data_IF_196115230776
#
_entry.id   IF_196115230776
#
_cell.length_a   1.000
_cell.length_b   1.000
_cell.length_c   1.000
_cell.angle_alpha   90.00
_cell.angle_beta   90.00
_cell.angle_gamma   90.00
#
_symmetry.space_group_name_H-M   'P 1'
#
loop_
_entity.id
_entity.type
_entity.pdbx_description
1 polymer ?
#
# COMPACT_ATOMS: atom_id res chain seq x y z
N UNK A 1 -1.33 16.07 -12.20
CA UNK A 1 -2.65 16.20 -11.53
C UNK A 1 -3.39 17.91 -12.18
N UNK A 2 -2.02 18.29 -11.08
CA UNK A 2 -2.27 19.85 -11.55
C UNK A 2 -2.88 20.27 -12.89
N UNK A 3 -2.08 19.51 -13.94
CA UNK A 3 -1.75 19.86 -15.46
C UNK A 3 -2.91 19.81 -15.78
N UNK A 4 -4.39 18.95 -14.97
CA UNK A 4 -5.64 18.24 -15.86
C UNK A 4 -6.90 19.49 -15.34
N UNK A 5 -6.03 20.88 -14.19
CA UNK A 5 -7.04 21.32 -13.57
C UNK A 5 -7.50 20.40 -12.39
N UNK A 6 -7.11 19.40 -12.46
CA UNK A 6 -7.94 18.31 -11.04
C UNK A 6 -7.07 19.30 -9.75
N UNK A 7 -8.70 19.32 -8.71
CA UNK A 7 -8.43 19.60 -7.72
C UNK A 7 -7.59 18.65 -6.94
N UNK A 8 -6.49 18.63 -6.21
CA UNK A 8 -5.37 17.25 -5.68
C UNK A 8 -6.33 16.93 -4.33
N UNK A 9 -6.67 17.77 -3.69
CA UNK A 9 -7.53 17.86 -2.20
C UNK A 9 -8.59 17.56 -2.82
N UNK A 10 -9.50 17.50 -3.94
CA UNK A 10 -10.99 16.88 -4.43
C UNK A 10 -10.20 15.21 -4.49
N UNK A 11 -9.28 15.06 -5.27
CA UNK A 11 -9.04 14.01 -5.78
C UNK A 11 -8.59 12.84 -4.23
N UNK A 12 -7.37 13.31 -3.70
CA UNK A 12 -7.28 12.49 -2.23
C UNK A 12 -8.46 12.30 -1.16
N UNK A 13 -9.35 13.49 -1.33
CA UNK A 13 -10.67 13.08 -0.76
C UNK A 13 -11.22 11.94 -0.90
N UNK A 14 -11.56 11.83 -1.59
CA UNK A 14 -12.61 10.96 -3.12
C UNK A 14 -11.79 9.07 -3.02
N UNK A 15 -10.31 9.21 -3.49
CA UNK A 15 -9.98 8.24 -2.86
C UNK A 15 -9.95 7.80 -1.53
N UNK A 16 -9.48 8.59 -0.36
CA UNK A 16 -8.96 8.47 1.01
C UNK A 16 -10.61 7.96 1.73
N UNK A 17 -11.82 8.21 0.94
CA UNK A 17 -12.94 7.60 1.08
C UNK A 17 -12.97 6.44 1.04
N UNK A 18 -12.58 5.98 -0.52
CA UNK A 18 -12.76 4.92 -0.85
C UNK A 18 -11.99 3.66 -0.68
N UNK A 19 -10.99 4.34 -0.10
CA UNK A 19 -9.68 3.64 0.67
C UNK A 19 -10.39 3.09 2.34
N UNK A 20 -11.08 3.69 2.79
CA UNK A 20 -11.83 3.74 4.34
C UNK A 20 -12.76 2.84 3.71
N UNK A 21 -13.84 2.53 2.76
CA UNK A 21 -14.98 1.64 2.59
C UNK A 21 -13.98 0.10 2.43
N UNK A 22 -12.83 0.25 1.45
CA UNK A 22 -12.61 -1.43 1.64
C UNK A 22 -12.13 -1.73 2.54
N UNK A 23 -11.44 -0.82 3.14
CA UNK A 23 -10.52 -1.39 4.48
C UNK A 23 -11.88 -2.22 5.54
N UNK A 24 -12.90 -1.78 5.59
CA UNK A 24 -14.03 -1.50 6.46
C UNK A 24 -14.76 -3.11 5.39
N UNK A 25 -14.75 -3.55 4.41
CA UNK A 25 -14.73 -4.16 3.70
C UNK A 25 -14.20 -5.48 4.09
N UNK A 26 -12.93 -5.55 3.49
CA UNK A 26 -11.55 -6.41 4.60
C UNK A 26 -12.05 -7.02 5.60
N UNK A 27 -12.09 -5.53 6.92
CA UNK A 27 -12.14 -6.24 8.11
C UNK A 27 -13.81 -7.24 8.22
N UNK A 28 -14.54 -6.68 7.84
CA UNK A 28 -15.86 -7.59 7.67
C UNK A 28 -15.29 -8.78 7.27
N UNK A 29 -14.79 -9.28 6.12
CA UNK A 29 -14.30 -10.41 6.04
C UNK A 29 -13.60 -11.45 6.46
N UNK A 30 -12.88 -10.79 7.72
CA UNK A 30 -11.66 -11.31 8.50
C UNK A 30 -10.30 -11.04 8.70
N UNK A 31 -10.23 -9.92 7.59
CA UNK A 31 -9.14 -9.70 7.18
C UNK A 31 -8.46 -8.74 7.71
N UNK A 32 -7.45 -8.29 7.62
CA UNK A 32 -6.02 -7.16 7.77
C UNK A 32 -5.59 -6.07 6.63
N UNK A 33 -6.25 -5.26 6.43
CA UNK A 33 -5.80 -4.80 5.23
C UNK A 33 -4.02 -3.89 5.78
N UNK A 34 -3.97 -3.52 7.20
CA UNK A 34 -2.43 -3.08 7.41
C UNK A 34 -1.62 -4.49 7.63
N UNK A 35 -1.84 -5.35 7.97
CA UNK A 35 -1.32 -6.33 8.11
C UNK A 35 -0.74 -6.90 6.82
N UNK A 36 -1.79 -7.07 5.69
CA UNK A 36 -1.77 -7.39 4.14
C UNK A 36 -0.59 -6.41 3.88
N UNK A 37 -0.70 -5.37 3.80
CA UNK A 37 0.41 -4.40 2.91
C UNK A 37 1.58 -4.62 3.46
N UNK A 38 1.57 -4.40 4.65
CA UNK A 38 3.05 -4.51 5.84
C UNK A 38 3.53 -5.99 5.11
N UNK A 39 2.89 -7.34 4.73
CA UNK A 39 3.28 -8.75 4.21
C UNK A 39 4.31 -8.30 2.88
N UNK A 40 3.32 -7.76 2.43
CA UNK A 40 3.41 -7.58 1.08
C UNK A 40 4.93 -6.45 0.38
N UNK A 41 4.92 -5.24 1.22
CA UNK A 41 5.84 -4.21 1.08
C UNK A 41 6.74 -5.02 1.29
N UNK A 42 6.82 -5.38 2.90
CA UNK A 42 8.16 -6.33 3.79
C UNK A 42 8.54 -7.47 2.66
N UNK A 43 8.19 -8.33 1.91
CA UNK A 43 8.21 -9.39 1.20
C UNK A 43 8.71 -8.88 -0.54
N UNK A 44 8.52 -7.40 -0.70
CA UNK A 44 8.82 -7.23 -2.11
C UNK A 44 10.09 -5.97 -1.96
N UNK A 45 10.34 -5.29 -0.90
CA UNK A 45 11.72 -5.16 -0.15
C UNK A 45 12.52 -6.37 -0.17
N UNK A 46 12.06 -6.92 0.76
CA UNK A 46 13.41 -8.14 0.84
C UNK A 46 13.66 -9.11 -0.28
N UNK A 47 12.88 -9.62 -1.43
CA UNK A 47 13.09 -9.42 -2.14
C UNK A 47 14.40 -9.05 -3.18
N UNK A 48 13.96 -7.52 -3.61
CA UNK A 48 14.76 -6.99 -4.39
C UNK A 48 16.00 -6.95 -3.11
N UNK A 49 15.88 -6.62 -2.11
CA UNK A 49 17.33 -6.85 -1.40
C UNK A 49 18.06 -8.16 -2.02
N UNK A 50 17.75 -9.29 -1.45
CA UNK A 50 17.96 -10.32 -1.86
C UNK A 50 18.60 -10.63 -3.38
N UNK A 51 17.77 -10.27 -4.40
CA UNK A 51 18.32 -9.99 -5.70
C UNK A 51 19.61 -8.55 -5.98
N UNK A 52 20.18 -7.97 -5.07
CA UNK A 52 20.93 -6.61 -5.43
C UNK A 52 20.18 -5.84 -5.94
N UNK A 53 18.66 -5.18 -5.72
CA UNK A 53 18.15 -4.03 -6.43
C UNK A 53 17.79 -3.08 -5.29
N UNK A 54 18.23 -1.95 -5.64
CA UNK A 54 17.85 -0.58 -4.54
C UNK A 54 16.24 -0.45 -4.28
N UNK A 55 15.73 -0.77 -3.20
CA UNK A 55 14.62 -0.09 -3.28
C UNK A 55 14.69 1.51 -2.31
N UNK A 56 13.99 2.40 -2.85
CA UNK A 56 14.25 3.76 -1.99
C UNK A 56 13.00 4.03 -1.66
N UNK A 57 12.42 3.49 -0.23
CA UNK A 57 11.70 3.71 0.40
C UNK A 57 11.23 3.89 1.91
N UNK A 58 10.68 5.29 2.31
CA UNK A 58 10.81 5.20 4.05
C UNK A 58 10.74 4.29 4.88
N UNK A 59 11.90 4.48 5.55
CA UNK A 59 12.38 3.19 6.54
C UNK A 59 12.03 3.79 7.75
N UNK A 60 11.27 2.72 8.40
CA UNK A 60 11.76 2.86 10.10
C UNK A 60 12.29 1.89 10.91
N UNK A 61 12.91 1.98 12.06
CA UNK A 61 13.65 0.76 12.53
C UNK A 61 12.93 -0.44 12.74
N UNK A 62 11.35 -0.38 12.87
CA UNK A 62 10.39 -1.64 13.00
C UNK A 62 10.11 -2.25 11.28
N UNK A 63 10.04 -1.25 10.48
CA UNK A 63 9.94 -1.87 8.95
C UNK A 63 11.47 -2.45 8.95
N UNK A 64 12.64 -2.43 9.08
CA UNK A 64 13.52 -2.54 8.90
C UNK A 64 13.86 -4.16 9.65
N UNK A 65 13.50 -3.99 10.71
CA UNK A 65 13.93 -5.35 11.43
C UNK A 65 12.35 -6.71 10.68
N UNK A 66 11.48 -5.99 10.22
CA UNK A 66 10.63 -6.83 9.83
C UNK A 66 11.23 -7.49 8.17
N UNK A 67 12.04 -6.44 7.42
CA UNK A 67 12.61 -6.69 6.46
C UNK A 67 13.47 -7.14 6.53
N UNK A 68 14.62 -7.35 7.74
CA UNK A 68 15.59 -7.98 7.82
C UNK A 68 15.39 -9.67 7.79
N UNK A 69 14.00 -9.80 8.63
CA UNK A 69 13.35 -10.89 8.57
C UNK A 69 12.44 -11.49 7.86
N UNK A 70 12.53 -11.25 7.10
CA UNK A 70 11.81 -11.54 5.38
C UNK A 70 13.50 -11.85 4.52
N UNK A 71 14.38 -11.04 4.61
CA UNK A 71 15.42 -11.41 3.99
C UNK A 71 15.85 -12.60 4.28
N UNK A 72 16.21 -13.11 5.46
CA UNK A 72 16.77 -13.95 6.05
C UNK A 72 15.83 -15.60 5.64
N UNK A 73 14.88 -14.98 5.91
CA UNK A 73 13.43 -16.52 5.63
C UNK A 73 13.34 -16.31 4.28
N UNK A 74 13.53 -15.51 3.41
CA UNK A 74 13.77 -16.12 1.75
C UNK A 74 15.40 -16.22 1.55
N UNK A 75 16.16 -16.30 2.03
CA UNK A 75 17.37 -16.61 1.75
C UNK A 75 17.55 -18.50 2.24
N UNK A 76 16.82 -18.94 3.32
CA UNK A 76 16.78 -20.12 4.01
C UNK A 76 15.61 -20.64 3.33
N UNK A 77 15.16 -20.28 2.54
CA UNK A 77 14.14 -21.12 1.40
C UNK A 77 12.40 -21.09 2.79
N UNK A 78 12.45 -20.53 3.77
CA UNK A 78 11.61 -20.28 4.44
C UNK A 78 10.27 -19.79 4.26
N UNK A 79 10.72 -18.86 3.63
CA UNK A 79 9.21 -17.96 2.53
C UNK A 79 9.53 -17.36 1.47
N UNK A 80 8.39 -17.70 1.11
CA UNK A 80 8.33 -17.97 -0.50
C UNK A 80 7.42 -16.84 -1.31
N UNK A 81 6.58 -16.53 -0.71
CA UNK A 81 5.40 -15.63 -0.86
C UNK A 81 5.54 -14.53 0.44
N UNK A 82 4.86 -13.52 0.20
CA UNK A 82 4.59 -12.36 1.26
C UNK A 82 3.35 -12.78 2.33
N UNK A 83 2.56 -13.77 2.05
CA UNK A 83 1.78 -14.83 3.19
C UNK A 83 2.24 -15.72 3.92
N UNK A 84 3.49 -15.77 3.73
CA UNK A 84 4.57 -16.75 4.75
C UNK A 84 4.72 -16.21 5.77
N UNK A 85 5.10 -14.73 5.95
CA UNK A 85 5.44 -13.67 6.79
C UNK A 85 4.51 -13.79 8.13
N UNK A 86 5.25 -13.66 9.17
CA UNK A 86 4.59 -13.88 10.20
C UNK A 86 4.94 -12.49 10.82
N UNK A 87 4.03 -11.26 10.72
CA UNK A 87 4.70 -9.87 11.31
C UNK A 87 4.59 -9.72 13.18
N UNK A 88 5.10 -10.36 13.74
CA UNK A 88 5.43 -9.97 15.31
C UNK A 88 5.93 -8.16 15.74
N UNK A 89 4.84 -7.04 15.80
CA UNK A 89 4.99 -6.04 16.01
C UNK A 89 4.11 -6.28 17.33
N UNK A 90 4.46 -5.54 18.72
CA UNK A 90 4.35 -5.06 19.29
C UNK A 90 2.86 -4.53 19.25
N UNK A 91 1.93 -3.75 19.92
CA UNK A 91 0.94 -2.80 19.93
C UNK A 91 1.21 -1.67 19.35
N UNK A 92 2.29 -0.96 20.47
CA UNK A 92 3.22 0.45 20.13
C UNK A 92 3.32 0.19 18.15
N UNK A 93 3.99 -0.77 18.03
CA UNK A 93 5.23 -0.32 16.51
C UNK A 93 4.27 -0.66 15.92
N UNK A 94 2.88 -1.46 16.20
CA UNK A 94 1.73 -1.85 15.22
C UNK A 94 0.66 -0.64 14.53
N UNK A 95 0.61 -0.23 15.78
CA UNK A 95 0.14 1.61 15.53
C UNK A 95 0.32 2.19 15.01
N UNK A 96 2.03 2.66 15.02
CA UNK A 96 2.68 3.87 14.40
C UNK A 96 2.89 3.10 12.79
N UNK A 97 3.11 2.29 12.87
CA UNK A 97 2.57 1.35 11.14
C UNK A 97 1.49 2.09 10.51
N UNK A 98 0.24 1.15 11.33
CA UNK A 98 -1.03 2.02 11.17
C UNK A 98 -1.28 3.34 10.76
N UNK A 99 -0.41 3.89 11.54
CA UNK A 99 -0.85 5.63 11.46
C UNK A 99 -0.09 6.23 10.29
N UNK A 100 1.33 5.65 10.08
CA UNK A 100 1.94 6.01 9.09
C UNK A 100 1.49 5.17 7.99
N UNK A 101 0.20 3.94 7.59
CA UNK A 101 -0.54 4.04 6.19
C UNK A 101 -1.90 4.58 6.22
N UNK A 102 -2.34 4.98 7.51
CA UNK A 102 -3.61 5.87 7.49
C UNK A 102 -4.09 6.72 7.66
N UNK A 103 -3.23 7.58 9.04
CA UNK A 103 -3.38 9.02 8.86
C UNK A 103 -3.27 9.68 7.97
N UNK A 104 -2.20 9.42 6.71
CA UNK A 104 -2.86 11.08 5.83
C UNK A 104 -3.90 10.56 4.69
N UNK A 105 -4.86 9.71 5.37
CA UNK A 105 -5.86 9.64 4.55
C UNK A 105 -7.27 9.45 5.97
N UNK A 106 -7.07 9.81 6.92
CA UNK A 106 -7.80 9.88 7.84
C UNK A 106 -8.41 11.52 7.63
N UNK A 107 -8.70 12.19 6.53
CA UNK A 107 -9.36 12.99 6.31
C UNK A 107 -11.26 13.39 6.92
N UNK A 108 -11.74 12.61 7.25
CA UNK A 108 -12.79 12.61 8.02
C UNK A 108 -12.79 12.28 9.43
N UNK A 109 -12.25 12.14 9.50
CA UNK A 109 -11.79 11.55 11.53
C UNK A 109 -11.41 12.97 12.06
N UNK A 110 -10.24 13.72 11.07
CA UNK A 110 -9.78 14.78 12.03
C UNK A 110 -11.17 16.05 12.51
N UNK A 111 -11.88 15.95 11.14
CA UNK A 111 -13.59 16.63 11.34
C UNK A 111 -14.03 16.19 12.44
N UNK A 112 -14.02 15.11 12.49
CA UNK A 112 -14.89 14.38 13.44
C UNK A 112 -14.53 14.76 14.93
N UNK A 113 -13.42 14.35 15.05
CA UNK A 113 -12.43 14.45 16.77
C UNK A 113 -11.89 16.09 17.12
N UNK A 114 -11.49 16.76 16.01
CA UNK A 114 -11.23 17.86 15.99
C UNK A 114 -11.03 18.99 14.99
N UNK A 115 -12.73 19.95 15.00
CA UNK A 115 -13.37 20.79 13.97
C UNK A 115 -11.76 21.45 13.61
N UNK A 116 -10.81 22.10 14.47
CA UNK A 116 -9.32 22.95 14.05
C UNK A 116 -8.43 22.46 13.53
N UNK A 117 -8.60 21.14 13.40
CA UNK A 117 -7.34 20.22 12.97
C UNK A 117 -7.48 20.93 11.25
N UNK A 118 -6.19 21.83 10.83
CA UNK A 118 -6.13 22.10 9.22
C UNK A 118 -5.31 21.20 8.51
N UNK A 119 -6.09 20.80 7.12
CA UNK A 119 -4.87 19.81 6.81
C UNK A 119 -3.80 20.70 6.07
N UNK A 120 -2.41 20.08 6.73
CA UNK A 120 -1.66 21.30 5.66
C UNK A 120 -1.50 20.66 4.32
N UNK A 121 -0.86 21.45 3.14
CA UNK A 121 -0.44 21.37 1.89
C UNK A 121 0.08 19.92 1.66
N UNK A 122 1.18 19.88 2.82
CA UNK A 122 1.99 18.62 2.42
C UNK A 122 1.67 17.55 2.89
N UNK A 123 0.40 17.11 3.32
CA UNK A 123 -0.35 16.19 3.85
C UNK A 123 -1.47 15.50 2.75
N UNK A 124 -1.55 16.47 1.62
CA UNK A 124 -2.04 16.09 0.27
C UNK A 124 -1.29 15.09 -0.30
N UNK A 125 -1.53 13.90 -0.67
CA UNK A 125 -0.68 12.75 -1.58
C UNK A 125 -1.95 12.27 -2.19
N UNK A 126 -2.26 12.73 -3.26
CA UNK A 126 -3.53 11.85 -4.30
C UNK A 126 -2.94 10.58 -5.05
N UNK A 127 -2.01 10.37 -5.50
CA UNK A 127 -1.44 9.41 -5.81
C UNK A 127 -0.98 8.48 -4.77
N UNK A 128 -0.11 8.33 -3.82
CA UNK A 128 -0.11 7.46 -2.89
C UNK A 128 -1.28 6.78 -2.27
N UNK A 129 -2.50 7.54 -2.04
CA UNK A 129 -4.35 7.25 -1.50
C UNK A 129 -4.55 6.80 -2.68
N UNK A 130 -4.20 6.18 -3.99
CA UNK A 130 -4.87 5.96 -4.99
C UNK A 130 -4.07 4.81 -5.22
N UNK A 131 -2.85 4.66 -5.00
CA UNK A 131 -1.94 3.41 -4.77
C UNK A 131 -2.88 2.28 -3.39
N UNK A 132 -2.86 2.84 -2.71
CA UNK A 132 -3.49 2.33 -1.54
C UNK A 132 -5.15 1.82 -1.56
N UNK A 133 -6.04 2.55 -2.24
CA UNK A 133 -7.41 1.81 -2.36
C UNK A 133 -7.06 0.97 -3.52
N UNK A 134 -6.52 0.96 -4.65
CA UNK A 134 -6.73 -0.14 -5.90
C UNK A 134 -6.00 -0.91 -4.72
N UNK A 135 -4.75 -1.20 -4.22
CA UNK A 135 -4.31 -2.25 -2.99
C UNK A 135 -5.97 -3.05 -2.78
N UNK A 136 -6.21 -1.91 -1.88
CA UNK A 136 -7.44 -2.68 -0.95
C UNK A 136 -8.56 -3.32 -1.65
N UNK A 137 -8.61 -3.01 -3.22
CA UNK A 137 -9.78 -3.25 -4.16
C UNK A 137 -9.73 -4.57 -4.71
N UNK A 138 -8.26 -4.85 -4.66
CA UNK A 138 -7.42 -6.27 -5.38
C UNK A 138 -7.73 -7.18 -4.46
N UNK A 139 -7.60 -6.89 -2.76
CA UNK A 139 -7.85 -7.29 -2.05
C UNK A 139 -9.71 -8.11 -1.92
N UNK A 140 -10.20 -7.22 -1.54
CA UNK A 140 -12.11 -7.34 -1.72
C UNK A 140 -12.19 -8.35 -2.77
N UNK A 141 -11.54 -8.29 -3.96
CA UNK A 141 -12.03 -8.58 -5.34
C UNK A 141 -10.59 -9.87 -6.07
N UNK A 142 -10.23 -10.78 -5.43
CA UNK A 142 -9.07 -11.41 -5.21
C UNK A 142 -9.15 -12.10 -7.42
N UNK A 143 -8.22 -11.85 -8.32
CA UNK A 143 -8.22 -12.07 -9.28
C UNK A 143 -8.91 -11.70 -10.37
N UNK A 144 -9.82 -10.67 -9.81
CA UNK A 144 -10.42 -9.63 -10.24
C UNK A 144 -9.66 -8.32 -11.11
N UNK A 145 -9.31 -8.38 -12.47
CA UNK A 145 -8.58 -7.26 -13.13
C UNK A 145 -9.28 -5.73 -13.24
N UNK A 146 -7.79 -5.25 -12.68
CA UNK A 146 -8.86 -3.49 -12.20
C UNK A 146 -9.12 -3.12 -13.40
N UNK A 147 -10.30 -2.48 -13.20
CA UNK A 147 -11.12 -1.89 -14.48
C UNK A 147 -10.08 -1.11 -15.20
N UNK A 148 -10.39 -1.40 -16.78
CA UNK A 148 -9.60 -0.68 -18.07
C UNK A 148 -9.23 0.50 -17.78
N UNK A 149 -10.43 1.75 -17.31
CA UNK A 149 -10.43 3.05 -16.82
C UNK A 149 -9.64 3.75 -15.88
N UNK A 150 -8.71 2.71 -15.24
CA UNK A 150 -7.39 3.00 -14.56
C UNK A 150 -5.90 2.78 -15.13
N UNK A 151 -5.67 2.20 -16.30
CA UNK A 151 -4.78 1.72 -17.02
C UNK A 151 -4.39 2.71 -17.38
N UNK A 152 -4.80 4.09 -17.93
CA UNK A 152 -3.63 5.52 -18.07
C UNK A 152 -3.14 5.72 -17.14
N UNK A 153 -3.98 5.74 -15.98
CA UNK A 153 -3.11 6.33 -14.49
C UNK A 153 -1.71 5.36 -13.73
N UNK A 154 -2.42 4.47 -14.38
CA UNK A 154 -1.33 3.09 -14.22
C UNK A 154 0.45 3.11 -15.06
N UNK A 155 -0.07 3.43 -15.87
CA UNK A 155 0.99 3.42 -17.22
C UNK A 155 1.80 4.71 -16.97
N UNK A 156 1.11 5.99 -16.55
CA UNK A 156 1.49 7.21 -16.36
C UNK A 156 2.99 7.12 -15.22
N UNK A 157 2.17 6.15 -14.27
CA UNK A 157 3.46 6.17 -13.14
C UNK A 157 4.28 5.01 -13.10
N UNK A 158 4.58 4.45 -14.63
CA UNK A 158 5.32 3.09 -14.34
C UNK A 158 4.88 2.03 -13.41
N UNK A 159 3.26 2.09 -13.18
CA UNK A 159 2.75 1.25 -11.96
C UNK A 159 2.58 -0.06 -12.70
N UNK A 160 2.38 -0.39 -14.01
CA UNK A 160 2.39 -1.95 -14.86
C UNK A 160 3.39 -2.49 -14.41
N UNK A 161 3.60 -3.72 -14.15
CA UNK A 161 4.71 -4.31 -14.12
C UNK A 161 5.27 -5.12 -15.89
N UNK A 162 6.19 -4.73 -16.22
CA UNK A 162 6.39 -5.09 -17.70
C UNK A 162 5.84 -6.99 -17.48
N UNK A 163 4.87 -6.82 -18.59
CA UNK A 163 4.18 -8.05 -18.75
C UNK A 163 5.57 -9.06 -19.21
N UNK A 164 5.28 -10.11 -18.46
CA UNK A 164 6.31 -11.35 -18.58
C UNK A 164 5.32 -11.83 -20.06
N UNK A 165 5.48 -11.22 -21.07
CA UNK A 165 5.39 -11.63 -22.82
C UNK A 165 5.81 -13.78 -22.54
N UNK A 166 4.73 -13.99 -22.02
CA UNK A 166 4.71 -15.57 -22.14
C UNK A 166 4.01 -15.82 -23.79
N UNK A 167 5.34 -15.49 -24.44
CA UNK A 167 5.59 -15.77 -26.10
C UNK A 167 6.17 -17.33 -25.69
N UNK A 168 5.72 -18.58 -24.69
CA UNK A 168 6.23 -19.63 -25.49
C UNK A 168 5.31 -19.79 -26.91
N UNK A 169 6.17 -20.79 -27.91
CA UNK A 169 5.77 -21.35 -28.91
C UNK A 169 5.26 -20.81 -30.34
N UNK A 170 7.08 -20.89 -30.95
CA UNK A 170 6.99 -22.16 -32.22
C UNK A 170 8.37 -22.39 -32.61
#
# INVERSE_FOLDING_TARGET
>A
MAERGEDPLAIHVIAASALQVLRDLIKKAGDDYVEQVLKIGAFTVASARVNGESVNLPSNAEMDAVVDTAVNGIKAGTVTQAADLVINLNAAGRRALLDSIVKPYNFLKHADNDPLATLDETDIDPDHVIGHALSALTMVSPGKPLPDTIKPYLERRDLLAPEQSSEAQA
#
